data_IF_399678097412
#
_entry.id   IF_399678097412
#
_cell.length_a   1.000
_cell.length_b   1.000
_cell.length_c   1.000
_cell.angle_alpha   90.00
_cell.angle_beta   90.00
_cell.angle_gamma   90.00
#
_symmetry.space_group_name_H-M   'P 1'
#
loop_
_entity.id
_entity.type
_entity.pdbx_description
1 polymer ?
#
# COMPACT_ATOMS: atom_id res chain seq x y z
N UNK A 1 -18.91 2.28 5.52
CA UNK A 1 -19.04 3.80 5.00
C UNK A 1 -19.59 3.54 6.42
N UNK A 2 -18.98 5.32 7.27
CA UNK A 2 -20.07 5.29 8.69
C UNK A 2 -21.17 6.28 8.29
N UNK A 3 -21.79 6.18 9.32
CA UNK A 3 -23.45 6.84 8.81
C UNK A 3 -22.75 8.41 8.67
N UNK A 4 -22.44 8.76 8.68
CA UNK A 4 -21.53 10.47 8.15
C UNK A 4 -21.19 10.52 6.60
N UNK A 5 -21.36 9.40 5.96
CA UNK A 5 -20.38 9.04 4.73
C UNK A 5 -19.22 8.97 4.52
N UNK A 6 -18.21 9.15 5.70
CA UNK A 6 -17.12 8.70 5.51
C UNK A 6 -16.37 7.13 5.34
N UNK A 7 -15.12 7.15 4.72
CA UNK A 7 -14.46 5.69 4.91
C UNK A 7 -14.60 5.96 6.00
N UNK A 8 -15.00 4.57 6.60
CA UNK A 8 -14.41 3.79 7.95
C UNK A 8 -13.21 2.95 7.96
N UNK A 9 -11.98 3.42 8.05
CA UNK A 9 -10.68 2.75 8.61
C UNK A 9 -10.45 2.42 9.95
N UNK A 10 -10.31 1.30 10.47
CA UNK A 10 -9.23 1.41 11.81
C UNK A 10 -8.07 2.30 11.82
N UNK A 11 -7.73 2.24 12.72
CA UNK A 11 -6.81 3.37 13.69
C UNK A 11 -5.73 3.20 12.63
N UNK A 12 -5.73 4.85 11.69
CA UNK A 12 -5.41 5.54 10.80
C UNK A 12 -3.68 5.61 11.24
N UNK A 13 -2.32 4.67 11.24
CA UNK A 13 -1.05 5.88 12.22
C UNK A 13 -1.02 7.02 11.15
N UNK A 14 -0.29 7.56 11.86
CA UNK A 14 0.74 8.60 11.32
C UNK A 14 2.29 7.99 11.35
N UNK A 15 3.37 7.83 10.61
CA UNK A 15 4.37 7.41 11.02
C UNK A 15 5.23 8.27 10.38
N UNK A 16 6.35 8.99 10.64
CA UNK A 16 7.36 9.67 10.32
C UNK A 16 6.82 10.95 9.47
N UNK A 17 5.76 11.45 10.18
CA UNK A 17 4.51 12.52 9.03
C UNK A 17 3.73 12.01 8.45
N UNK A 18 3.46 10.90 7.58
CA UNK A 18 2.54 10.41 7.10
C UNK A 18 1.62 9.76 7.41
N UNK A 19 0.52 9.96 6.96
CA UNK A 19 -1.17 8.70 7.23
C UNK A 19 -0.82 7.49 6.44
N UNK A 20 -0.57 6.74 6.63
CA UNK A 20 -1.11 5.38 6.45
C UNK A 20 -2.59 5.02 5.68
N UNK A 21 -3.27 5.82 4.78
CA UNK A 21 -4.65 5.27 3.77
C UNK A 21 -4.63 3.88 3.53
N UNK A 22 -5.30 3.34 3.12
CA UNK A 22 -5.54 1.84 2.57
C UNK A 22 -5.07 0.69 3.23
N UNK A 23 -4.62 -0.38 3.18
CA UNK A 23 -4.58 -1.55 3.76
C UNK A 23 -3.37 -1.78 2.84
N UNK A 24 -2.30 -2.64 3.89
CA UNK A 24 -1.58 -3.47 2.89
C UNK A 24 -1.81 -4.36 1.44
N UNK A 25 -0.97 -4.44 0.63
CA UNK A 25 -1.20 -5.07 -0.77
C UNK A 25 -0.52 -6.51 -1.12
N UNK A 26 0.31 -5.70 -1.81
CA UNK A 26 1.52 -6.27 -2.08
C UNK A 26 2.37 -6.14 -1.21
N UNK A 27 3.00 -7.46 -0.60
CA UNK A 27 4.33 -7.58 0.20
C UNK A 27 5.10 -8.02 -0.54
N UNK A 28 6.80 -7.66 0.22
CA UNK A 28 8.04 -7.92 -0.88
C UNK A 28 8.99 -8.27 0.60
N UNK A 29 9.51 -8.97 0.58
CA UNK A 29 10.46 -9.78 1.50
C UNK A 29 11.94 -9.91 0.92
N UNK A 30 13.01 -9.20 1.33
CA UNK A 30 14.06 -9.60 1.48
C UNK A 30 14.95 -11.00 1.28
N UNK A 31 15.85 -11.15 0.33
CA UNK A 31 16.69 -12.25 0.76
C UNK A 31 17.26 -12.76 1.74
N UNK A 32 17.67 -11.67 2.71
CA UNK A 32 18.21 -12.13 3.71
C UNK A 32 16.89 -12.12 4.67
N UNK A 33 15.80 -11.88 4.79
CA UNK A 33 14.72 -12.26 5.39
C UNK A 33 14.54 -11.34 6.49
N UNK A 34 15.19 -9.91 6.36
CA UNK A 34 15.26 -9.11 7.35
C UNK A 34 14.55 -7.68 7.26
N UNK A 35 13.87 -7.46 6.14
CA UNK A 35 13.35 -6.59 5.43
C UNK A 35 11.99 -6.87 4.98
N UNK A 36 10.85 -6.69 5.54
CA UNK A 36 9.56 -6.40 4.77
C UNK A 36 9.09 -5.35 4.23
N UNK A 37 8.33 -4.95 2.74
CA UNK A 37 7.50 -3.64 2.81
C UNK A 37 6.49 -4.57 2.21
N UNK A 38 5.71 -3.24 2.28
CA UNK A 38 4.23 -3.25 1.94
C UNK A 38 3.35 -2.24 1.01
N UNK A 39 3.04 -2.29 0.23
CA UNK A 39 2.66 -1.21 -0.80
C UNK A 39 0.93 -1.16 -0.64
N UNK A 40 0.15 -0.20 -0.87
CA UNK A 40 -1.09 0.41 -0.48
C UNK A 40 -1.97 0.00 -1.33
N UNK A 41 -1.73 0.00 -2.66
CA UNK A 41 -2.93 -0.14 -4.23
C UNK A 41 -3.09 -1.66 -4.68
N UNK A 42 -3.94 -1.72 -4.86
CA UNK A 42 -4.43 -2.22 -5.55
C UNK A 42 -4.80 -3.31 -6.93
N UNK A 43 -5.93 -1.53 -7.51
CA UNK A 43 -6.25 -1.49 -8.60
C UNK A 43 -7.12 -0.24 -8.48
N UNK A 44 -6.56 0.42 -9.32
CA UNK A 44 -7.22 2.01 -9.42
C UNK A 44 -8.62 2.36 -9.44
N UNK A 45 -9.54 1.76 -9.82
CA UNK A 45 -11.17 1.51 -9.70
C UNK A 45 -11.47 1.08 -8.45
N UNK A 46 -11.05 0.34 -7.95
CA UNK A 46 -11.69 -0.49 -6.86
C UNK A 46 -10.99 0.28 -5.29
N UNK A 47 -9.79 1.13 -5.37
CA UNK A 47 -8.74 1.86 -4.65
C UNK A 47 -9.85 3.47 -4.12
N UNK A 48 -10.58 3.75 -5.47
CA UNK A 48 -11.37 5.03 -5.21
C UNK A 48 -12.50 4.62 -4.78
N UNK A 49 -13.17 3.45 -4.71
CA UNK A 49 -14.21 2.96 -4.11
C UNK A 49 -13.96 2.56 -2.94
N UNK A 50 -13.23 2.07 -2.29
CA UNK A 50 -12.79 1.54 -0.91
C UNK A 50 -12.10 2.61 -0.20
N UNK A 51 -11.02 3.24 -1.01
CA UNK A 51 -10.44 4.30 -0.41
C UNK A 51 -9.97 5.75 -0.93
N UNK A 52 -11.06 6.42 -1.34
CA UNK A 52 -11.24 7.46 -1.85
C UNK A 52 -10.30 8.53 -1.83
N UNK A 53 -10.18 8.51 -0.32
CA UNK A 53 -8.98 9.72 -0.61
C UNK A 53 -7.52 9.70 -0.40
N UNK A 54 -7.31 8.15 -1.05
CA UNK A 54 -6.10 7.84 -1.46
C UNK A 54 -5.60 8.06 -2.77
N UNK A 55 -6.61 8.05 -3.72
CA UNK A 55 -7.12 8.71 -5.30
C UNK A 55 -7.03 10.31 -5.28
N UNK A 56 -7.77 11.08 -4.18
CA UNK A 56 -8.29 11.99 -4.56
C UNK A 56 -7.21 13.22 -4.46
N UNK A 57 -6.25 12.56 -3.30
CA UNK A 57 -4.68 13.78 -3.10
C UNK A 57 -4.17 13.61 -4.20
N UNK A 58 -3.85 12.96 -5.21
CA UNK A 58 -3.20 12.91 -6.89
C UNK A 58 -2.69 14.33 -7.17
N UNK A 59 -1.92 15.01 -7.46
CA UNK A 59 -0.82 14.24 -7.49
C UNK A 59 -0.11 14.22 -6.11
N UNK A 60 -0.66 15.27 -5.04
CA UNK A 60 0.15 15.60 -3.87
C UNK A 60 -0.03 14.73 -2.82
N UNK A 61 -0.57 13.43 -2.64
CA UNK A 61 -1.46 12.46 -2.36
C UNK A 61 0.11 11.15 -1.95
N UNK A 62 -0.18 10.38 -1.71
CA UNK A 62 0.51 9.47 -1.26
C UNK A 62 0.64 8.49 -2.27
N UNK A 63 1.23 7.83 -2.80
CA UNK A 63 1.56 7.60 -4.09
C UNK A 63 1.26 5.86 -3.82
N UNK A 64 -0.06 5.42 -5.22
CA UNK A 64 -0.80 4.27 -5.56
C UNK A 64 0.04 3.29 -5.58
N UNK A 65 1.12 2.88 -4.97
CA UNK A 65 2.25 1.67 -5.29
C UNK A 65 1.58 -0.05 -5.56
N UNK A 66 1.93 -0.51 -6.81
CA UNK A 66 1.58 -1.79 -6.67
C UNK A 66 2.24 -2.91 -6.02
N UNK A 67 3.57 -2.57 -6.94
CA UNK A 67 4.62 -3.74 -6.82
C UNK A 67 5.68 -3.02 -6.56
N UNK A 68 6.95 -3.80 -5.76
CA UNK A 68 8.14 -3.33 -5.61
C UNK A 68 9.25 -4.27 -6.02
N UNK A 69 10.55 -4.07 -7.02
CA UNK A 69 10.96 -5.27 -6.89
C UNK A 69 12.50 -4.75 -6.75
N UNK A 70 13.04 -5.59 -6.03
CA UNK A 70 14.52 -5.41 -5.06
C UNK A 70 15.65 -5.37 -6.24
N UNK A 71 16.59 -4.77 -6.40
CA UNK A 71 17.92 -4.71 -7.00
C UNK A 71 18.59 -5.99 -6.77
N UNK A 72 18.50 -6.80 -7.37
CA UNK A 72 19.27 -8.21 -7.68
C UNK A 72 18.80 -9.22 -6.82
N UNK A 73 17.31 -9.05 -6.89
CA UNK A 73 16.28 -9.85 -6.62
C UNK A 73 15.66 -9.89 -4.87
N UNK A 74 14.50 -10.36 -5.05
CA UNK A 74 13.70 -11.08 -3.45
C UNK A 74 12.82 -12.31 -3.48
N UNK A 75 12.37 -12.64 -2.72
CA UNK A 75 12.03 -14.24 -2.10
C UNK A 75 10.29 -13.92 -3.56
N UNK A 76 9.80 -13.25 -4.04
CA UNK A 76 8.85 -13.33 -5.13
C UNK A 76 9.46 -13.07 -6.27
N UNK A 77 10.58 -12.62 -6.71
CA UNK A 77 11.61 -12.61 -8.07
C UNK A 77 11.92 -13.99 -8.91
N UNK A 78 12.39 -14.96 -7.73
CA UNK A 78 13.43 -15.71 -8.02
C UNK A 78 13.03 -17.34 -7.46
N UNK A 79 12.60 -17.93 -8.51
CA UNK A 79 12.06 -19.21 -8.07
C UNK A 79 13.50 -20.32 -8.51
N UNK A 80 13.95 -21.04 -7.49
CA UNK A 80 14.99 -21.65 -7.31
C UNK A 80 14.03 -23.40 -7.90
N UNK A 81 14.90 -24.07 -8.73
CA UNK A 81 14.59 -25.60 -9.06
C UNK A 81 15.94 -26.52 -8.56
#
# INVERSE_FOLDING_TARGET
MTEDGKTWQSDVPEIQGHRLRGGPNMIQLSLDGKRLYATNSLFSTWDRQIYPELAEKEPDGPCMAHEMRYPGGDCTSDIWI
#
